data_IF_204666396355
#
_entry.id   IF_204666396355
#
_cell.length_a   1.000
_cell.length_b   1.000
_cell.length_c   1.000
_cell.angle_alpha   90.00
_cell.angle_beta   90.00
_cell.angle_gamma   90.00
#
_symmetry.space_group_name_H-M   'P 1'
#
loop_
_entity.id
_entity.type
_entity.pdbx_description
1 polymer ?
#
# COMPACT_ATOMS: atom_id res chain seq x y z
N UNK A 1 -11.15 14.51 38.59
CA UNK A 1 -11.88 15.87 37.80
C UNK A 1 -11.27 15.25 35.78
N UNK A 2 -11.97 14.49 35.25
CA UNK A 2 -11.60 13.87 34.19
C UNK A 2 -11.57 15.20 32.94
N UNK A 3 -10.82 14.43 32.15
CA UNK A 3 -10.84 14.44 30.27
C UNK A 3 -9.19 14.62 30.23
N UNK A 4 -8.68 14.16 28.67
CA UNK A 4 -9.96 13.45 27.74
C UNK A 4 -8.46 11.94 27.23
N UNK A 5 -8.95 10.74 27.35
CA UNK A 5 -8.45 10.04 26.32
C UNK A 5 -8.63 10.26 24.51
N UNK A 6 -7.95 11.47 23.75
CA UNK A 6 -8.94 11.80 23.22
C UNK A 6 -8.43 10.80 21.75
N UNK A 7 -9.58 10.63 20.90
CA UNK A 7 -9.75 10.08 20.12
C UNK A 7 -8.75 9.44 18.82
N UNK A 8 -9.06 7.96 18.80
CA UNK A 8 -8.21 7.89 17.25
C UNK A 8 -7.25 7.22 17.60
N UNK A 9 -6.84 6.34 18.09
CA UNK A 9 -5.76 5.16 17.52
C UNK A 9 -6.21 5.13 15.97
N UNK A 10 -5.65 6.09 15.71
CA UNK A 10 -5.60 5.68 13.81
C UNK A 10 -4.26 5.07 13.62
N UNK A 11 -4.61 3.78 14.24
CA UNK A 11 -3.26 2.74 13.77
C UNK A 11 -2.63 3.12 12.12
N UNK A 12 -1.87 4.25 11.71
CA UNK A 12 -1.56 4.17 10.49
C UNK A 12 -0.92 3.15 9.81
N UNK A 13 -1.80 2.60 8.88
CA UNK A 13 -1.27 1.25 8.53
C UNK A 13 0.01 1.19 8.14
N UNK A 14 0.87 1.93 8.13
CA UNK A 14 2.16 1.93 7.60
C UNK A 14 2.84 1.21 8.51
N UNK A 15 2.58 1.55 10.21
CA UNK A 15 3.50 0.81 10.82
C UNK A 15 2.89 -0.63 11.22
N UNK A 16 1.87 -1.11 10.98
CA UNK A 16 1.58 -2.58 10.80
C UNK A 16 2.70 -3.64 10.15
N UNK A 17 3.01 -4.72 11.02
CA UNK A 17 4.15 -5.73 10.86
C UNK A 17 2.81 -6.67 9.65
N UNK A 18 3.96 -7.76 8.49
CA UNK A 18 3.52 -8.52 8.03
C UNK A 18 2.79 -9.60 8.58
N UNK A 19 3.03 -10.54 9.76
CA UNK A 19 2.09 -11.46 10.46
C UNK A 19 0.46 -10.51 11.08
N UNK A 20 0.75 -9.08 11.38
CA UNK A 20 -0.52 -8.26 12.10
C UNK A 20 -1.48 -8.06 10.63
N UNK A 21 -0.63 -7.80 9.50
CA UNK A 21 -1.40 -7.73 8.64
C UNK A 21 -2.11 -9.24 7.54
N UNK A 22 -1.48 -10.22 7.77
CA UNK A 22 -1.71 -11.69 7.76
C UNK A 22 -3.13 -11.63 8.50
N UNK A 23 -3.26 -11.31 9.82
CA UNK A 23 -4.28 -11.46 10.43
C UNK A 23 -5.45 -10.72 10.56
N UNK A 24 -5.65 -9.32 10.19
CA UNK A 24 -6.19 -8.64 9.71
C UNK A 24 -7.06 -9.14 8.46
N UNK A 25 -6.16 -9.33 7.23
CA UNK A 25 -6.59 -10.28 6.04
C UNK A 25 -7.33 -11.33 6.41
N UNK A 26 -7.19 -11.92 7.14
CA UNK A 26 -7.81 -13.28 7.58
C UNK A 26 -6.79 -13.98 6.27
N UNK A 27 -5.63 -14.07 6.33
CA UNK A 27 -4.74 -14.54 5.61
C UNK A 27 -4.19 -15.88 6.47
N UNK A 28 -4.00 -17.22 5.91
CA UNK A 28 -3.07 -18.06 6.94
C UNK A 28 -1.55 -17.95 6.29
N UNK A 29 -0.60 -17.57 6.87
CA UNK A 29 0.57 -17.32 6.90
C UNK A 29 1.34 -18.84 6.85
N UNK A 30 0.67 -19.96 6.95
CA UNK A 30 1.35 -20.97 7.36
C UNK A 30 0.79 -21.87 6.29
N UNK A 31 -0.42 -21.54 5.49
CA UNK A 31 -0.78 -21.69 4.52
C UNK A 31 -0.35 -21.56 3.17
N UNK A 32 0.06 -22.53 2.19
CA UNK A 32 0.53 -22.32 0.51
C UNK A 32 -0.71 -21.44 -0.19
N UNK A 33 -1.99 -21.64 0.16
CA UNK A 33 -2.72 -20.69 -0.17
C UNK A 33 -3.02 -19.48 0.11
N UNK A 34 -2.93 -19.08 1.19
CA UNK A 34 -2.34 -17.70 1.98
C UNK A 34 -1.64 -17.04 1.50
N UNK A 35 -0.56 -17.75 1.44
CA UNK A 35 0.86 -17.33 1.02
C UNK A 35 0.83 -16.43 -0.68
N UNK A 36 0.22 -17.86 -1.73
CA UNK A 36 -0.16 -17.10 -2.63
C UNK A 36 -0.92 -16.08 -2.97
N UNK A 37 -2.04 -16.02 -2.23
CA UNK A 37 -3.00 -14.89 -2.28
C UNK A 37 -2.36 -13.65 -1.81
N UNK A 38 -1.23 -13.43 -1.02
CA UNK A 38 -0.36 -12.27 -0.49
C UNK A 38 0.53 -12.19 -1.30
N UNK A 39 1.11 -12.81 -2.41
CA UNK A 39 1.93 -12.53 -3.60
C UNK A 39 1.74 -11.89 -4.48
N UNK A 40 0.48 -12.45 -4.91
CA UNK A 40 -0.82 -12.05 -6.01
C UNK A 40 -0.84 -10.80 -5.64
N UNK A 41 -1.68 -10.51 -4.38
CA UNK A 41 -1.94 -8.83 -4.01
C UNK A 41 -0.14 -8.04 -3.64
N UNK A 42 1.44 -8.43 -3.66
CA UNK A 42 2.31 -7.85 -3.95
C UNK A 42 2.20 -7.51 -5.31
N UNK A 43 2.19 -8.72 -6.08
CA UNK A 43 2.23 -8.40 -8.22
C UNK A 43 1.37 -7.31 -7.94
N UNK A 44 -0.16 -7.26 -7.48
CA UNK A 44 -0.88 -5.60 -7.96
C UNK A 44 -0.45 -4.64 -7.79
N UNK A 45 0.32 -4.62 -6.48
CA UNK A 45 1.11 -3.15 -5.99
C UNK A 45 2.14 -3.04 -6.58
N UNK A 46 2.92 -3.69 -6.55
CA UNK A 46 4.20 -3.43 -7.64
C UNK A 46 4.15 -2.94 -9.16
N UNK A 47 3.35 -3.39 -9.98
CA UNK A 47 2.44 -2.98 -11.36
C UNK A 47 1.57 -1.57 -10.98
N UNK A 48 1.02 -1.49 -9.45
CA UNK A 48 0.41 -0.35 -9.45
C UNK A 48 1.53 0.90 -9.11
N UNK A 49 2.59 0.65 -8.13
CA UNK A 49 3.47 1.77 -8.27
C UNK A 49 3.88 1.76 -9.57
N UNK A 50 4.60 0.87 -10.72
CA UNK A 50 5.33 1.21 -11.74
C UNK A 50 4.74 1.86 -12.39
N UNK A 51 3.20 2.12 -12.70
CA UNK A 51 2.24 3.09 -12.92
C UNK A 51 2.44 4.35 -12.70
N UNK A 52 2.72 4.42 -11.32
CA UNK A 52 2.51 5.23 -10.74
C UNK A 52 3.91 6.69 -11.49
N UNK A 53 4.96 5.46 -10.79
CA UNK A 53 6.51 6.11 -11.18
C UNK A 53 6.58 6.75 -12.43
N UNK A 54 6.66 5.73 -13.50
CA UNK A 54 6.05 6.17 -15.22
C UNK A 54 5.31 7.66 -15.18
N UNK A 55 4.14 7.46 -15.06
CA UNK A 55 3.16 8.77 -14.60
C UNK A 55 4.37 10.19 -13.71
N UNK A 56 4.93 9.70 -12.90
CA UNK A 56 5.39 10.84 -12.35
C UNK A 56 6.35 11.09 -12.82
N UNK A 57 7.63 9.95 -13.32
CA UNK A 57 8.53 10.10 -14.10
C UNK A 57 8.21 11.77 -15.44
N UNK A 58 7.13 11.47 -16.06
CA UNK A 58 6.62 11.98 -17.59
C UNK A 58 6.04 13.14 -16.99
N UNK A 59 6.04 13.42 -15.90
CA UNK A 59 5.36 14.89 -15.00
C UNK A 59 6.22 16.03 -15.39
N UNK A 60 6.51 16.82 -16.02
CA UNK A 60 7.30 18.16 -16.02
C UNK A 60 7.55 18.80 -14.69
N UNK A 61 8.83 19.16 -14.06
CA UNK A 61 9.13 19.73 -12.42
C UNK A 61 8.71 18.34 -11.79
N UNK A 62 8.53 17.39 -11.19
CA UNK A 62 8.67 16.24 -10.80
C UNK A 62 10.22 15.55 -10.85
N UNK A 63 11.12 15.86 -10.00
CA UNK A 63 12.38 15.82 -9.41
C UNK A 63 12.47 15.37 -7.76
N UNK A 64 12.33 13.97 -7.76
CA UNK A 64 12.28 13.62 -6.07
C UNK A 64 13.66 13.95 -6.14
N UNK A 65 13.99 14.34 -4.42
CA UNK A 65 15.45 13.91 -3.84
C UNK A 65 15.88 12.83 -4.35
N UNK A 66 17.54 12.94 -4.56
CA UNK A 66 18.20 11.72 -4.64
C UNK A 66 19.39 11.43 -3.86
N UNK A 67 19.22 10.29 -3.20
CA UNK A 67 20.10 10.00 -2.18
C UNK A 67 20.92 8.88 -2.62
N UNK A 68 22.34 8.66 -2.74
CA UNK A 68 23.01 7.97 -3.22
C UNK A 68 23.12 7.64 -4.88
N UNK A 69 22.51 8.93 -5.89
CA UNK A 69 21.94 8.59 -7.13
C UNK A 69 20.84 7.66 -7.24
N UNK A 70 20.12 7.41 -6.15
CA UNK A 70 18.71 7.05 -6.50
C UNK A 70 17.85 7.86 -5.79
N UNK A 71 16.71 7.96 -6.83
CA UNK A 71 15.56 8.92 -6.64
C UNK A 71 14.67 8.30 -5.30
N UNK A 72 14.36 9.13 -4.22
CA UNK A 72 13.24 8.38 -3.36
C UNK A 72 12.33 8.15 -4.17
N UNK A 73 11.43 7.13 -4.34
CA UNK A 73 10.10 6.59 -4.68
C UNK A 73 9.23 7.85 -3.84
N UNK A 74 8.90 7.28 -2.64
CA UNK A 74 8.11 8.11 -1.69
C UNK A 74 8.11 9.50 -1.69
N UNK A 75 8.77 10.23 -2.35
CA UNK A 75 9.03 11.53 -2.52
C UNK A 75 8.35 11.87 -4.02
N UNK A 76 8.37 10.88 -4.68
CA UNK A 76 7.65 11.30 -5.92
C UNK A 76 6.44 11.18 -6.15
N UNK A 77 6.09 10.38 -5.45
CA UNK A 77 4.37 9.99 -5.45
C UNK A 77 3.29 11.07 -4.65
N UNK A 78 2.76 11.67 -5.34
CA UNK A 78 1.53 12.20 -4.88
C UNK A 78 0.68 11.56 -4.03
N UNK A 79 0.21 12.08 -2.94
CA UNK A 79 -0.87 11.71 -2.26
C UNK A 79 -2.46 11.75 -3.40
N UNK A 80 -2.65 12.08 -3.82
CA UNK A 80 -3.71 11.43 -5.16
C UNK A 80 -3.08 10.75 -6.09
N UNK A 81 -1.87 10.98 -6.10
CA UNK A 81 -1.94 9.48 -7.40
C UNK A 81 -1.91 8.23 -6.26
N UNK A 82 -1.60 7.82 -5.12
CA UNK A 82 -1.71 7.39 -4.23
C UNK A 82 -3.30 6.73 -4.27
N UNK A 83 -4.08 7.74 -3.79
CA UNK A 83 -5.74 7.39 -4.05
C UNK A 83 -6.12 7.10 -5.34
N UNK A 84 -6.03 6.97 -5.99
CA UNK A 84 -6.25 6.97 -7.12
C UNK A 84 -5.83 5.31 -7.77
N UNK A 85 -4.82 5.29 -7.53
CA UNK A 85 -3.99 4.07 -7.79
C UNK A 85 -4.63 3.17 -6.89
N UNK A 86 -4.79 3.04 -5.80
CA UNK A 86 -6.00 2.31 -4.83
C UNK A 86 -7.05 2.02 -5.46
N UNK A 87 -7.84 2.77 -6.43
CA UNK A 87 -9.05 2.57 -6.43
C UNK A 87 -8.78 2.27 -7.48
N UNK A 88 -7.80 1.95 -8.63
CA UNK A 88 -7.47 1.29 -9.76
C UNK A 88 -7.08 -0.10 -9.26
N UNK A 89 -6.30 -0.31 -8.76
CA UNK A 89 -6.24 -1.69 -8.34
C UNK A 89 -6.94 -2.56 -7.10
N UNK A 90 -8.15 -1.82 -6.08
CA UNK A 90 -9.43 -2.34 -6.19
C UNK A 90 -10.30 -3.14 -7.83
N UNK A 91 -10.60 -1.81 -8.55
CA UNK A 91 -11.58 -2.02 -9.62
C UNK A 91 -10.94 -2.96 -10.61
N UNK A 92 -9.57 -3.27 -11.02
CA UNK A 92 -9.13 -4.44 -11.84
C UNK A 92 -8.66 -5.05 -11.15
N UNK A 93 -8.46 -5.16 -9.79
CA UNK A 93 -7.93 -7.24 -8.63
C UNK A 93 -8.70 -8.17 -9.33
N UNK A 94 -7.16 -8.83 -9.32
CA UNK A 94 -7.76 -10.51 -9.84
C UNK A 94 -9.18 -10.94 -8.69
N UNK A 95 -10.04 -11.96 -9.04
CA UNK A 95 -10.80 -12.28 -8.54
C UNK A 95 -10.80 -12.93 -6.66
N UNK A 96 -9.12 -13.59 -6.67
CA UNK A 96 -8.64 -14.49 -5.32
C UNK A 96 -8.20 -12.74 -4.52
N UNK A 97 -7.25 -11.91 -5.11
CA UNK A 97 -7.18 -10.71 -4.26
C UNK A 97 -8.31 -9.63 -3.64
N UNK A 98 -9.52 -10.01 -5.04
CA UNK A 98 -10.31 -8.95 -4.61
C UNK A 98 -11.21 -9.51 -3.39
N UNK A 99 -11.25 -10.73 -3.56
CA UNK A 99 -12.19 -11.20 -2.16
C UNK A 99 -11.46 -10.84 -0.65
N UNK A 100 -10.34 -10.53 -0.74
CA UNK A 100 -9.29 -10.05 0.48
C UNK A 100 -9.35 -8.41 0.42
N UNK A 101 -9.35 -7.46 -0.89
CA UNK A 101 -9.54 -6.07 -0.60
C UNK A 101 -10.71 -6.02 -0.07
N UNK A 102 -12.43 -6.46 -0.06
CA UNK A 102 -13.49 -6.44 0.05
C UNK A 102 -13.21 -6.31 1.66
N UNK A 103 -12.41 -6.58 2.35
CA UNK A 103 -12.41 -6.56 3.82
C UNK A 103 -12.01 -5.30 4.13
N UNK A 104 -10.72 -4.45 3.23
CA UNK A 104 -10.38 -3.38 3.47
C UNK A 104 -11.25 -1.74 3.19
N UNK A 105 -12.48 -1.96 3.01
CA UNK A 105 -13.12 -0.89 2.98
C UNK A 105 -13.18 -1.07 1.26
N UNK A 106 -14.58 -0.64 1.18
CA UNK A 106 -15.09 -0.77 -0.61
C UNK A 106 -16.11 0.48 -0.11
N UNK A 107 -16.33 1.25 -1.06
CA UNK A 107 -17.07 2.39 -1.31
C UNK A 107 -16.65 4.19 -1.16
N UNK A 108 -16.87 4.93 -0.51
CA UNK A 108 -15.94 5.99 -0.15
C UNK A 108 -14.97 6.29 0.45
N UNK A 109 -14.87 5.31 1.32
CA UNK A 109 -13.71 5.25 1.80
C UNK A 109 -12.05 4.65 1.32
N UNK A 110 -11.43 5.16 1.43
CA UNK A 110 -9.48 4.55 1.07
C UNK A 110 -9.66 2.92 1.63
N UNK A 111 -9.12 2.08 0.45
CA UNK A 111 -8.66 0.72 0.76
C UNK A 111 -7.74 0.59 1.58
N UNK A 112 -7.52 0.05 3.23
CA UNK A 112 -6.32 0.32 3.65
C UNK A 112 -5.37 -0.66 3.54
N UNK A 113 -5.93 -2.07 3.29
CA UNK A 113 -5.11 -3.18 2.73
C UNK A 113 -4.19 -2.84 1.30
N UNK A 114 -4.91 -2.30 0.48
CA UNK A 114 -4.22 -1.51 -1.04
C UNK A 114 -3.06 -0.43 -0.27
N UNK A 115 -3.47 0.47 0.44
CA UNK A 115 -2.51 1.50 0.81
C UNK A 115 -1.57 0.79 1.79
N UNK A 116 -1.36 -0.30 2.45
CA UNK A 116 -0.32 -1.00 3.01
C UNK A 116 0.67 -1.85 2.20
N UNK A 117 -0.23 -2.07 0.90
CA UNK A 117 0.89 -3.41 0.42
C UNK A 117 1.69 -1.94 -0.60
N UNK A 118 0.83 -0.90 -0.79
CA UNK A 118 1.80 0.59 -2.03
C UNK A 118 2.90 0.36 -1.27
N UNK A 119 2.42 1.17 0.23
CA UNK A 119 3.48 1.66 1.26
C UNK A 119 5.01 0.50 1.58
N UNK A 120 4.49 -0.66 1.75
CA UNK A 120 5.23 -1.94 2.25
C UNK A 120 6.78 -1.52 0.46
N UNK A 121 6.09 -2.03 -0.67
CA UNK A 121 6.51 -2.25 -1.61
C UNK A 121 7.30 -0.64 -2.05
N UNK A 122 6.93 0.96 -1.76
CA UNK A 122 7.45 1.62 -1.93
C UNK A 122 8.69 2.02 -0.63
N UNK A 123 8.75 1.77 0.35
CA UNK A 123 9.31 1.45 1.54
C UNK A 123 10.67 0.50 1.10
N UNK A 124 10.09 -0.43 0.49
CA UNK A 124 11.17 -1.81 0.05
C UNK A 124 12.39 -1.23 -1.28
N UNK A 125 11.64 -0.58 -2.03
CA UNK A 125 12.17 -0.05 -3.29
C UNK A 125 12.95 1.15 -2.65
N UNK A 126 12.65 2.03 -1.81
CA UNK A 126 13.65 3.19 -1.54
C UNK A 126 14.76 2.83 -0.13
N UNK A 127 14.66 1.65 -0.32
CA UNK A 127 16.05 0.94 0.84
C UNK A 127 15.79 1.03 1.80
N UNK A 128 15.10 1.65 2.83
CA UNK A 128 14.67 1.61 3.91
C UNK A 128 14.46 0.50 5.04
N UNK A 129 15.18 -0.74 4.31
CA UNK A 129 15.25 -1.74 5.52
C UNK A 129 16.09 -1.35 6.43
N UNK A 130 15.01 -0.90 7.64
CA UNK A 130 15.48 -0.67 9.27
C UNK A 130 15.47 -2.15 9.70
#
# INVERSE_FOLDING_TARGET
MQREISASQEHEPQAMDEAEFFTLCGLDRGSGNGQQTYQLMREEAVAGIDRMTLTARSTPGVTGPQINGHIILASMLSESAIRHEIHRIWQFAHPETKAVYERGGAGNEENWIIRWLLWQEIVRRDGSSG
#
